data_IF_919617836605
#
_entry.id   IF_919617836605
#
_cell.length_a   1.000
_cell.length_b   1.000
_cell.length_c   1.000
_cell.angle_alpha   90.00
_cell.angle_beta   90.00
_cell.angle_gamma   90.00
#
_symmetry.space_group_name_H-M   'P 1'
#
loop_
_entity.id
_entity.type
_entity.pdbx_description
1 polymer ?
#
# COMPACT_ATOMS: atom_id res chain seq x y z
N UNK A 1 10.83 -11.95 15.35
CA UNK A 1 9.81 -11.90 15.24
C UNK A 1 9.26 -10.59 14.83
N UNK A 2 8.88 -10.34 13.50
CA UNK A 2 8.09 -8.96 13.60
C UNK A 2 6.40 -8.58 14.47
N UNK A 3 6.28 -7.95 14.87
CA UNK A 3 5.35 -7.37 15.80
C UNK A 3 4.42 -6.06 14.90
N UNK A 4 4.60 -5.97 13.78
CA UNK A 4 4.04 -5.34 12.81
C UNK A 4 2.81 -6.06 11.60
N UNK A 5 1.95 -5.59 11.74
CA UNK A 5 1.15 -6.56 11.11
C UNK A 5 0.37 -5.53 10.03
N UNK A 6 0.33 -6.39 9.03
CA UNK A 6 0.35 -6.26 7.65
C UNK A 6 -1.46 -6.21 7.23
N UNK A 7 -1.97 -5.08 6.60
CA UNK A 7 -3.03 -5.30 5.71
C UNK A 7 -3.14 -4.62 4.18
N UNK A 8 -3.56 -4.83 3.49
CA UNK A 8 -3.90 -4.57 2.22
C UNK A 8 -5.45 -4.51 1.57
N UNK A 9 -5.67 -3.25 1.32
CA UNK A 9 -6.53 -2.77 0.97
C UNK A 9 -7.16 -2.41 -0.66
N UNK A 10 -7.89 -3.00 -1.12
CA UNK A 10 -8.34 -2.92 -2.52
C UNK A 10 -9.56 -2.83 -2.93
N UNK A 11 -10.13 -1.77 -4.06
CA UNK A 11 -11.44 -1.24 -4.05
C UNK A 11 -12.28 -2.75 -4.92
N UNK A 12 -13.16 -2.38 -4.37
CA UNK A 12 -13.96 -3.69 -5.21
C UNK A 12 -14.03 -2.98 -6.62
N UNK A 13 -14.05 -4.41 -7.99
CA UNK A 13 -14.00 -3.70 -9.17
C UNK A 13 -14.70 -2.40 -9.91
N UNK A 14 -16.02 -2.28 -9.10
CA UNK A 14 -17.15 -1.27 -9.35
C UNK A 14 -16.49 0.34 -8.72
N UNK A 15 -15.27 -0.02 -7.82
CA UNK A 15 -15.11 1.40 -7.29
C UNK A 15 -13.68 1.28 -7.35
N UNK A 16 -12.84 0.87 -8.69
CA UNK A 16 -11.51 0.72 -8.71
C UNK A 16 -11.15 1.55 -9.60
N UNK A 17 -11.68 2.69 -9.67
CA UNK A 17 -11.38 4.00 -10.54
C UNK A 17 -9.77 4.61 -10.70
N UNK A 18 -8.76 4.31 -9.44
CA UNK A 18 -7.50 4.68 -9.64
C UNK A 18 -6.32 3.76 -10.55
N UNK A 19 -6.99 2.57 -10.09
CA UNK A 19 -6.40 0.80 -11.13
C UNK A 19 -7.07 1.20 -12.51
N UNK A 20 -7.70 1.32 -12.62
CA UNK A 20 -8.67 1.87 -14.08
C UNK A 20 -7.95 3.12 -15.36
N UNK A 21 -7.63 4.01 -13.87
CA UNK A 21 -7.08 5.43 -14.75
C UNK A 21 -5.59 4.79 -15.22
N UNK A 22 -5.03 4.44 -13.83
CA UNK A 22 -3.53 3.94 -14.17
C UNK A 22 -3.46 2.90 -15.09
N UNK A 23 -4.02 1.97 -15.69
CA UNK A 23 -4.26 1.05 -16.89
C UNK A 23 -4.17 1.69 -18.05
N UNK A 24 -5.04 3.22 -17.72
CA UNK A 24 -5.58 3.59 -19.05
C UNK A 24 -4.08 4.47 -19.86
N UNK A 25 -3.14 5.09 -18.67
CA UNK A 25 -1.87 5.90 -18.69
C UNK A 25 -1.19 5.40 -19.16
N UNK A 26 -1.03 3.74 -18.44
CA UNK A 26 -0.16 2.76 -19.07
C UNK A 26 0.02 2.58 -20.53
N UNK A 27 -1.47 2.62 -21.00
CA UNK A 27 -1.37 1.78 -22.21
C UNK A 27 -1.32 3.37 -23.41
N UNK A 28 -1.95 4.88 -22.76
CA UNK A 28 -1.94 6.01 -23.50
C UNK A 28 -0.76 6.69 -23.54
N UNK A 29 -0.25 6.69 -22.34
CA UNK A 29 1.16 7.64 -22.23
C UNK A 29 2.34 6.89 -22.33
N UNK A 30 2.47 5.64 -22.19
CA UNK A 30 3.75 4.70 -21.72
C UNK A 30 3.39 4.02 -23.39
N UNK A 31 2.41 3.97 -23.92
CA UNK A 31 2.78 3.24 -24.91
C UNK A 31 2.59 1.55 -24.70
N UNK A 32 2.38 0.88 -23.65
CA UNK A 32 2.08 -0.08 -22.94
C UNK A 32 1.13 -1.01 -23.31
N UNK A 33 1.41 -1.28 -24.14
CA UNK A 33 -0.24 -1.79 -25.14
C UNK A 33 -0.30 -3.75 -23.92
N UNK A 34 0.54 -4.28 -23.69
CA UNK A 34 0.53 -5.78 -23.00
C UNK A 34 0.13 -5.70 -22.06
N UNK A 35 -0.43 -4.27 -21.26
CA UNK A 35 -0.50 -4.98 -19.58
C UNK A 35 -2.08 -5.30 -19.89
N UNK A 36 -2.44 -6.34 -19.40
CA UNK A 36 -3.84 -6.50 -19.12
C UNK A 36 -5.03 -6.60 -18.19
N UNK A 37 -3.78 -6.27 -17.06
CA UNK A 37 -4.71 -5.29 -15.54
C UNK A 37 -4.06 -4.82 -14.69
N UNK A 38 -4.49 -3.73 -14.19
CA UNK A 38 -3.54 -3.16 -12.99
C UNK A 38 -4.69 -3.27 -11.60
N UNK A 39 -3.86 -3.97 -10.60
CA UNK A 39 -4.63 -3.54 -9.39
C UNK A 39 -4.02 -2.37 -8.29
N UNK A 40 -4.33 -1.86 -7.52
CA UNK A 40 -3.97 -0.86 -6.92
C UNK A 40 -4.56 -1.28 -5.38
N UNK A 41 -3.63 -1.53 -4.72
CA UNK A 41 -4.13 -1.86 -3.09
C UNK A 41 -3.28 -0.88 -1.94
N UNK A 42 -3.98 -0.28 -1.11
CA UNK A 42 -3.48 0.41 -0.17
C UNK A 42 -2.58 -0.53 1.06
N UNK A 43 -1.84 -0.56 1.43
CA UNK A 43 -0.80 -1.34 2.47
C UNK A 43 -1.04 -0.12 3.91
N UNK A 44 -1.32 -1.02 4.78
CA UNK A 44 -1.27 -0.82 6.48
C UNK A 44 -0.28 -1.66 6.63
N UNK A 45 1.01 -0.78 7.27
CA UNK A 45 1.79 -1.45 8.39
C UNK A 45 1.28 -0.86 9.55
N UNK A 46 0.87 -1.77 10.96
CA UNK A 46 0.36 -1.31 12.33
C UNK A 46 1.26 -2.05 13.32
N UNK A 47 1.84 -1.39 14.43
CA UNK A 47 2.35 -2.14 15.39
C UNK A 47 1.60 -1.15 16.61
N UNK A 48 1.95 -1.95 17.93
CA UNK A 48 1.57 -1.81 19.20
C UNK A 48 -0.29 -1.20 18.53
N UNK A 49 -0.38 -2.25 18.71
CA UNK A 49 -2.18 -2.23 18.82
C UNK A 49 -2.78 -3.49 19.38
N UNK A 50 -3.15 -3.77 20.17
CA UNK A 50 -4.05 -5.03 20.71
C UNK A 50 -5.10 -5.34 19.79
N UNK A 51 -5.02 -6.86 19.93
CA UNK A 51 -5.38 -7.97 18.71
C UNK A 51 -7.12 -7.64 18.62
N UNK A 52 -7.95 -7.15 19.92
CA UNK A 52 -9.36 -6.73 19.80
C UNK A 52 -9.28 -5.28 18.97
N UNK A 53 -9.10 -4.45 18.85
CA UNK A 53 -8.81 -3.05 18.11
C UNK A 53 -8.56 -3.29 17.09
N UNK A 54 -7.28 -3.86 16.86
CA UNK A 54 -7.10 -4.07 15.31
C UNK A 54 -8.55 -5.03 14.06
N UNK A 55 -9.03 -6.09 15.25
CA UNK A 55 -9.96 -6.88 14.54
C UNK A 55 -10.97 -5.49 13.93
N UNK A 56 -11.15 -4.53 14.96
CA UNK A 56 -12.25 -3.59 14.64
C UNK A 56 -11.93 -2.28 13.86
N UNK A 57 -10.50 -2.04 13.80
CA UNK A 57 -10.10 -1.69 12.81
C UNK A 57 -9.85 -1.73 11.71
N UNK A 58 -9.97 -3.25 11.24
CA UNK A 58 -9.85 -3.81 9.98
C UNK A 58 -11.39 -3.23 9.08
N UNK A 59 -12.22 -3.51 9.91
CA UNK A 59 -13.50 -3.02 9.58
C UNK A 59 -14.31 -1.89 9.62
N UNK A 60 -13.46 -0.91 10.26
CA UNK A 60 -14.06 0.86 10.51
C UNK A 60 -12.86 1.41 10.14
N UNK A 61 -11.80 1.28 10.03
CA UNK A 61 -10.34 2.27 10.12
C UNK A 61 -10.05 2.38 8.35
N UNK A 62 -9.89 0.30 8.53
CA UNK A 62 -8.85 0.35 7.04
C UNK A 62 -9.35 0.25 5.86
N UNK A 63 -10.45 -0.09 5.92
CA UNK A 63 -11.06 -0.88 4.99
C UNK A 63 -13.10 -0.51 4.93
N UNK A 64 -13.74 -0.13 3.64
CA UNK A 64 -14.83 -0.04 3.73
C UNK A 64 -15.59 -1.26 3.42
N UNK A 65 -16.50 -2.60 4.11
CA UNK A 65 -16.76 -3.44 3.31
C UNK A 65 -17.10 -3.28 2.61
N UNK A 66 -18.47 -2.63 1.96
CA UNK A 66 -19.39 -2.12 0.91
C UNK A 66 -18.22 -2.10 -0.36
N UNK A 67 -17.19 -1.65 -0.27
CA UNK A 67 -16.70 -1.00 -1.40
C UNK A 67 -15.09 -1.55 -1.20
N UNK A 68 -14.67 -1.98 -0.32
CA UNK A 68 -13.18 -2.26 0.02
C UNK A 68 -13.10 -3.95 -0.27
N UNK A 69 -12.20 -4.42 -0.67
CA UNK A 69 -11.39 -6.22 0.06
C UNK A 69 -10.27 -5.55 0.88
N UNK A 70 -10.64 -6.36 2.20
CA UNK A 70 -9.22 -6.47 2.59
C UNK A 70 -8.57 -8.01 3.13
N UNK A 71 -7.13 -8.15 2.86
CA UNK A 71 -6.48 -9.14 2.71
C UNK A 71 -5.39 -8.72 4.00
N UNK A 72 -5.21 -9.65 4.63
CA UNK A 72 -4.30 -9.51 6.03
C UNK A 72 -3.04 -10.20 5.88
N UNK A 73 -1.97 -9.72 5.87
CA UNK A 73 -0.58 -10.14 5.60
C UNK A 73 -0.04 -9.94 4.07
N UNK A 74 -0.61 -10.56 3.19
CA UNK A 74 -0.76 -11.16 1.73
C UNK A 74 -2.09 -11.23 1.13
N UNK A 75 -1.80 -10.55 -0.04
CA UNK A 75 -2.78 -11.13 -1.13
C UNK A 75 -2.62 -11.85 -2.09
N UNK A 76 -3.45 -12.29 -3.19
CA UNK A 76 -3.13 -13.11 -3.88
C UNK A 76 -2.93 -12.78 -5.40
N UNK A 77 -1.90 -12.83 -5.98
CA UNK A 77 -2.02 -12.14 -7.95
C UNK A 77 -1.82 -13.03 -8.38
N UNK A 78 -1.96 -13.17 -9.60
CA UNK A 78 -2.11 -14.14 -11.11
C UNK A 78 -0.37 -14.22 -11.28
N UNK A 79 -0.38 -15.58 -11.76
CA UNK A 79 1.07 -15.80 -11.98
C UNK A 79 1.64 -14.98 -13.20
N UNK A 80 2.85 -14.75 -12.66
CA UNK A 80 3.70 -13.77 -13.85
C UNK A 80 3.63 -12.39 -13.48
N UNK A 81 2.68 -11.98 -12.11
CA UNK A 81 1.98 -10.78 -12.18
C UNK A 81 3.20 -9.84 -11.30
N UNK A 82 3.69 -9.16 -12.00
CA UNK A 82 4.71 -7.79 -11.34
C UNK A 82 4.21 -7.16 -10.36
N UNK A 83 4.64 -6.65 -9.21
CA UNK A 83 4.42 -6.22 -8.43
C UNK A 83 5.45 -5.35 -7.52
N UNK A 84 5.28 -4.26 -7.03
CA UNK A 84 6.31 -2.91 -6.40
C UNK A 84 5.25 -2.17 -5.93
N UNK A 85 5.76 -1.21 -4.40
CA UNK A 85 4.82 -0.39 -3.18
C UNK A 85 5.83 0.65 -3.14
N UNK A 86 5.04 1.49 -3.02
CA UNK A 86 5.87 3.07 -2.74
C UNK A 86 5.62 3.41 -1.88
N UNK A 87 6.05 4.20 -0.96
CA UNK A 87 6.23 4.56 0.10
C UNK A 87 6.75 6.04 0.35
N UNK A 88 6.29 6.60 1.01
CA UNK A 88 6.45 8.50 0.99
C UNK A 88 8.08 8.40 1.94
N UNK A 89 9.13 8.86 1.68
CA UNK A 89 10.53 9.00 1.84
C UNK A 89 10.61 9.20 3.18
N UNK A 90 11.57 9.30 3.55
CA UNK A 90 11.74 9.84 5.70
C UNK A 90 11.66 10.80 5.63
N UNK A 91 10.72 11.66 6.76
CA UNK A 91 10.51 13.43 6.91
C UNK A 91 8.88 13.56 6.10
N UNK A 92 8.73 12.59 5.22
CA UNK A 92 7.52 13.11 4.52
C UNK A 92 6.37 12.49 5.34
N UNK A 93 5.01 14.00 5.34
CA UNK A 93 4.14 13.36 6.38
C UNK A 93 3.43 12.58 5.39
N UNK A 94 2.43 11.24 6.16
CA UNK A 94 2.05 10.18 5.76
C UNK A 94 0.64 10.44 6.38
N UNK A 95 0.00 11.24 5.30
CA UNK A 95 -1.41 11.48 5.76
C UNK A 95 -3.01 10.60 6.20
N UNK A 96 -2.50 9.50 5.40
CA UNK A 96 -3.26 8.33 4.61
C UNK A 96 -3.20 7.38 6.84
N UNK A 97 -1.83 7.22 6.89
CA UNK A 97 -1.45 6.71 8.48
C UNK A 97 -1.76 7.65 9.40
N UNK A 98 -1.36 9.03 9.44
CA UNK A 98 -1.83 9.69 10.97
C UNK A 98 -3.49 9.56 11.23
N UNK A 99 -4.07 9.58 9.41
CA UNK A 99 -5.90 9.69 10.24
C UNK A 99 -5.87 8.04 10.61
N UNK A 100 -5.40 7.04 10.37
CA UNK A 100 -5.56 5.95 10.43
C UNK A 100 -5.39 5.81 11.85
N UNK A 101 -3.89 6.29 12.28
CA UNK A 101 -4.11 6.44 13.85
C UNK A 101 -4.94 6.75 14.65
N UNK A 102 -5.22 8.28 13.81
CA UNK A 102 -6.28 8.96 14.92
C UNK A 102 -7.89 8.05 14.72
N UNK A 103 -8.15 7.43 13.56
CA UNK A 103 -9.23 6.40 14.01
C UNK A 103 -8.92 5.53 15.00
N UNK A 104 -8.33 4.77 15.00
CA UNK A 104 -7.59 3.48 16.12
C UNK A 104 -7.80 4.11 17.36
N UNK A 105 -7.23 5.58 17.65
CA UNK A 105 -7.63 6.35 19.00
C UNK A 105 -8.67 6.72 19.22
N UNK A 106 -9.78 6.63 18.47
CA UNK A 106 -11.20 6.96 18.63
C UNK A 106 -12.19 6.08 18.78
N UNK A 107 -11.39 4.51 18.23
CA UNK A 107 -12.30 3.05 18.54
C UNK A 107 -12.15 3.03 20.31
N UNK A 108 -10.15 2.98 20.78
CA UNK A 108 -9.81 3.30 22.29
C UNK A 108 -8.53 3.68 22.13
N UNK A 109 -9.29 4.61 23.11
CA UNK A 109 -7.99 6.15 23.71
C UNK A 109 -6.67 5.48 24.44
N UNK A 110 -7.15 4.45 24.81
CA UNK A 110 -5.50 3.82 25.34
C UNK A 110 -4.68 3.50 24.29
N UNK A 111 -5.27 3.37 22.90
CA UNK A 111 -4.34 2.40 21.97
C UNK A 111 -3.38 3.82 21.82
N UNK A 112 -1.62 3.14 21.23
CA UNK A 112 -0.95 4.43 20.68
C UNK A 112 -0.44 3.72 19.68
N UNK A 113 -1.09 3.66 18.23
CA UNK A 113 -0.63 2.81 17.36
C UNK A 113 0.25 3.56 16.64
N UNK A 114 1.14 2.83 15.95
CA UNK A 114 2.36 3.16 14.83
C UNK A 114 1.82 2.49 13.26
N UNK A 115 1.88 3.42 12.86
CA UNK A 115 0.81 3.23 11.30
C UNK A 115 1.69 3.67 10.29
N UNK A 116 1.96 3.18 9.24
CA UNK A 116 2.96 3.79 8.30
C UNK A 116 2.08 2.93 6.62
N UNK A 117 1.87 3.65 5.76
CA UNK A 117 0.90 3.01 4.41
C UNK A 117 1.85 3.26 3.25
N UNK A 118 1.77 2.35 2.16
CA UNK A 118 2.74 2.73 1.20
C UNK A 118 0.98 2.07 0.24
N UNK A 119 1.23 2.27 -1.21
CA UNK A 119 0.57 1.94 -2.46
C UNK A 119 0.98 0.65 -2.84
N UNK A 120 0.72 -0.33 -3.46
CA UNK A 120 1.06 -1.39 -3.71
C UNK A 120 0.37 -1.66 -5.24
N UNK A 121 1.18 -1.48 -6.06
CA UNK A 121 1.03 -1.89 -7.48
C UNK A 121 1.15 -3.65 -7.80
N UNK A 122 0.36 -3.94 -8.80
CA UNK A 122 0.27 -5.05 -9.27
C UNK A 122 0.00 -4.84 -10.86
N UNK A 123 0.53 -5.49 -11.57
CA UNK A 123 0.82 -5.77 -12.91
C UNK A 123 0.84 -6.60 -13.22
N UNK A 124 -0.35 -6.76 -14.52
CA UNK A 124 -0.47 -8.31 -15.23
C UNK A 124 -0.51 -7.71 -16.71
N UNK A 125 0.47 -8.64 -17.31
CA UNK A 125 0.77 -9.09 -18.81
C UNK A 125 2.01 -9.19 -19.09
N UNK A 126 1.90 -9.56 -20.61
CA UNK A 126 3.60 -9.64 -20.67
C UNK A 126 4.53 -8.35 -20.88
N UNK A 127 5.15 -7.45 -19.90
CA UNK A 127 5.99 -6.46 -20.25
C UNK A 127 7.56 -6.83 -19.94
N UNK A 128 7.98 -6.26 -20.46
CA UNK A 128 9.37 -6.58 -20.03
C UNK A 128 10.06 -5.65 -19.03
N UNK A 129 11.10 -5.76 -18.36
CA UNK A 129 11.89 -5.77 -17.28
C UNK A 129 12.06 -4.14 -17.70
N UNK A 130 12.29 -3.53 -19.26
CA UNK A 130 12.06 -1.98 -19.30
C UNK A 130 10.72 -1.34 -19.52
N UNK A 131 9.96 -1.92 -19.38
CA UNK A 131 8.61 -1.40 -19.46
C UNK A 131 8.15 -1.23 -17.91
N UNK A 132 8.48 -2.42 -17.04
CA UNK A 132 8.15 -2.30 -15.74
C UNK A 132 8.51 -1.35 -15.03
N UNK A 133 9.60 -1.18 -15.25
CA UNK A 133 10.94 0.43 -14.86
C UNK A 133 10.06 1.57 -15.42
N UNK A 134 9.44 2.11 -16.60
CA UNK A 134 8.76 2.45 -16.77
C UNK A 134 7.38 2.80 -16.38
N UNK A 135 6.99 2.07 -16.07
CA UNK A 135 5.20 2.18 -15.08
C UNK A 135 5.84 2.35 -13.69
N UNK A 136 7.18 1.73 -12.94
CA UNK A 136 7.38 2.36 -11.82
C UNK A 136 7.57 3.70 -11.84
N UNK A 137 8.48 3.89 -12.79
CA UNK A 137 8.84 5.62 -12.98
C UNK A 137 7.53 6.53 -12.54
N UNK A 138 6.59 6.25 -13.27
CA UNK A 138 5.63 7.34 -13.81
C UNK A 138 4.73 6.69 -12.51
N UNK A 139 4.43 5.61 -11.77
CA UNK A 139 3.95 5.86 -10.45
C UNK A 139 4.45 6.18 -8.93
N UNK A 140 6.05 6.63 -9.33
CA UNK A 140 6.82 7.27 -8.25
C UNK A 140 7.27 8.82 -8.53
N UNK A 141 6.72 9.54 -7.66
CA UNK A 141 7.40 10.89 -7.40
C UNK A 141 8.82 11.11 -6.41
N UNK A 142 9.94 10.99 -7.41
CA UNK A 142 11.30 10.89 -6.33
C UNK A 142 11.03 11.98 -5.58
N UNK A 143 10.29 13.20 -5.62
CA UNK A 143 10.47 14.50 -4.42
C UNK A 143 10.48 13.78 -3.23
N UNK A 144 8.96 13.01 -3.14
CA UNK A 144 8.39 12.75 -1.87
C UNK A 144 8.60 11.31 -1.84
N UNK A 145 8.62 10.32 -2.53
CA UNK A 145 8.54 8.92 -2.87
C UNK A 145 9.13 7.78 -3.23
N UNK A 146 9.23 6.22 -2.90
CA UNK A 146 10.73 5.61 -3.25
C UNK A 146 9.99 4.48 -3.27
N UNK A 147 10.51 3.43 -4.43
CA UNK A 147 10.02 1.97 -4.01
C UNK A 147 10.57 1.49 -3.30
N UNK A 148 9.89 0.04 -2.23
CA UNK A 148 10.11 -0.67 -1.97
C UNK A 148 9.56 -2.12 -1.84
N UNK A 149 10.17 -2.71 -1.23
CA UNK A 149 9.83 -4.56 -1.87
C UNK A 149 8.67 -4.35 -0.34
N UNK A 150 8.26 -5.83 -0.87
CA UNK A 150 7.23 -6.41 0.03
C UNK A 150 7.81 -6.95 1.77
N UNK A 151 9.11 -7.05 1.91
CA UNK A 151 9.27 -7.38 3.23
C UNK A 151 8.65 -6.28 3.96
N UNK A 152 8.26 -7.00 5.34
CA UNK A 152 7.72 -6.48 6.14
C UNK A 152 8.73 -6.32 7.46
N UNK A 153 9.32 -5.17 7.46
CA UNK A 153 10.01 -4.67 8.95
C UNK A 153 9.51 -5.44 10.19
N UNK A 154 10.85 -5.31 11.22
CA UNK A 154 10.43 -5.99 12.42
C UNK A 154 9.79 -5.01 13.30
N UNK A 155 9.95 -3.83 13.22
CA UNK A 155 9.66 -3.15 13.90
C UNK A 155 9.38 -1.35 13.11
N UNK A 156 8.49 -0.72 13.19
CA UNK A 156 8.24 0.82 12.61
C UNK A 156 8.82 1.61 13.16
N UNK A 157 9.12 1.51 14.82
CA UNK A 157 9.63 2.16 15.38
C UNK A 157 11.22 3.26 14.92
N UNK A 158 11.90 2.15 14.18
CA UNK A 158 13.28 2.54 13.76
C UNK A 158 13.08 2.66 12.52
N UNK A 159 12.17 2.55 11.73
CA UNK A 159 12.20 2.84 10.27
C UNK A 159 12.25 4.05 10.12
N UNK A 160 11.68 5.23 10.45
CA UNK A 160 11.73 6.24 10.27
C UNK A 160 12.86 6.94 10.88
N UNK A 161 13.90 6.52 11.20
CA UNK A 161 15.13 7.32 11.68
C UNK A 161 15.69 7.22 10.23
N UNK A 162 16.45 8.90 10.13
CA UNK A 162 16.97 9.10 8.98
C UNK A 162 18.57 8.39 9.16
N UNK A 163 18.60 8.06 8.15
CA UNK A 163 20.30 7.24 8.12
C UNK A 163 21.56 8.51 8.46
N UNK A 164 21.92 8.21 9.33
CA UNK A 164 23.42 9.13 9.48
C UNK A 164 24.23 8.80 8.88
N UNK A 165 24.73 10.07 8.20
CA UNK A 165 25.54 9.57 7.17
C UNK A 165 26.03 9.85 6.09
#
# INVERSE_FOLDING_TARGET
MSNVRRVYVEKKPAFAVQAKELKHEVSSYLGIKSVTAVRVLIRYDVENISDEVFDKACKTVFAEPPVDDLYLENFEAAEGSRIFSVEFLPGQFDQRADSAEQCVKLLNENEEPIIRSAITYVIEGAITDEQFAAIKKHCINPVDSRAIGMEKPLSLIHISEPTRH
#
